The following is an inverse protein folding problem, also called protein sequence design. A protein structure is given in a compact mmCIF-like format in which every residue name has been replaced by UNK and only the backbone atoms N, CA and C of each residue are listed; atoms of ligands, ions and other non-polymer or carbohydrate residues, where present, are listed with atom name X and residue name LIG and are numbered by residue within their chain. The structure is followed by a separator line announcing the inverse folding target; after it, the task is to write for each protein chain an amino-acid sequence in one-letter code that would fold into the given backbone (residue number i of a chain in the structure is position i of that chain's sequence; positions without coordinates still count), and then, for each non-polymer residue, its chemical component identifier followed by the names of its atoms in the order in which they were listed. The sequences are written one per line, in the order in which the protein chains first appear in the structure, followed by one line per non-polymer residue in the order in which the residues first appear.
data_IF_285527908447
#
_entry.id   IF_285527908447
#
_cell.length_a   1.000
_cell.length_b   1.000
_cell.length_c   1.000
_cell.angle_alpha   90.00
_cell.angle_beta   90.00
_cell.angle_gamma   90.00
#
_symmetry.space_group_name_H-M   'P 1'
#
loop_
_entity.id
_entity.type
_entity.pdbx_description
1 polymer ?
#
# COMPACT_ATOMS: atom_id res chain seq x y z
N UNK A 1 -17.61 -15.89 -16.11
CA UNK A 1 -16.96 -15.17 -17.02
C UNK A 1 -16.36 -16.52 -17.82
N UNK A 2 -16.71 -16.30 -19.73
CA UNK A 2 -16.35 -17.08 -20.65
C UNK A 2 -14.83 -17.71 -20.68
N UNK A 3 -13.87 -16.80 -19.53
CA UNK A 3 -12.59 -16.94 -19.59
C UNK A 3 -11.73 -16.97 -18.59
N UNK A 4 -10.45 -17.57 -18.29
CA UNK A 4 -10.53 -17.63 -16.83
C UNK A 4 -10.00 -16.14 -16.53
N UNK A 5 -10.46 -15.52 -14.94
CA UNK A 5 -9.84 -14.21 -14.60
C UNK A 5 -8.33 -14.25 -14.47
N UNK A 6 -7.71 -13.20 -14.71
CA UNK A 6 -6.41 -12.62 -14.43
C UNK A 6 -5.92 -12.42 -12.89
N UNK A 7 -4.74 -12.00 -12.95
CA UNK A 7 -4.37 -10.88 -12.16
C UNK A 7 -5.33 -9.54 -11.39
N UNK A 8 -5.72 -9.14 -12.54
CA UNK A 8 -6.56 -7.47 -12.38
C UNK A 8 -7.56 -7.69 -11.79
N UNK A 9 -8.36 -8.88 -12.42
CA UNK A 9 -9.52 -9.04 -12.33
C UNK A 9 -9.79 -9.47 -10.43
N UNK A 10 -9.01 -10.85 -10.48
CA UNK A 10 -9.03 -11.01 -8.61
C UNK A 10 -8.46 -9.96 -8.24
N UNK A 11 -7.41 -9.06 -8.41
CA UNK A 11 -6.91 -8.06 -7.65
C UNK A 11 -8.26 -7.18 -7.12
N UNK A 12 -9.20 -6.73 -8.56
CA UNK A 12 -10.44 -5.97 -8.62
C UNK A 12 -11.47 -6.27 -7.24
N UNK A 13 -11.26 -7.87 -7.41
CA UNK A 13 -12.73 -8.18 -6.53
C UNK A 13 -12.18 -8.38 -5.33
N UNK A 14 -10.88 -8.58 -4.81
CA UNK A 14 -10.39 -8.47 -3.36
C UNK A 14 -10.57 -7.27 -3.13
N UNK A 15 -10.30 -6.41 -3.70
CA UNK A 15 -10.26 -5.08 -3.52
C UNK A 15 -11.49 -4.49 -2.76
N UNK A 16 -12.88 -4.92 -3.43
CA UNK A 16 -13.57 -5.04 -3.23
C UNK A 16 -14.88 -5.66 -2.35
N UNK A 17 -13.90 -6.25 -1.62
CA UNK A 17 -14.45 -7.80 -0.74
C UNK A 17 -13.97 -6.97 0.23
N UNK A 18 -12.67 -6.25 0.84
CA UNK A 18 -11.95 -5.25 1.92
C UNK A 18 -12.87 -4.09 1.68
N UNK A 19 -13.41 -3.44 0.82
CA UNK A 19 -13.87 -2.07 0.77
C UNK A 19 -15.33 -2.35 1.58
N UNK A 20 -15.65 -3.45 1.23
CA UNK A 20 -17.31 -3.77 1.92
C UNK A 20 -17.05 -4.74 3.19
N UNK A 21 -15.90 -5.34 4.13
CA UNK A 21 -16.02 -5.58 5.27
C UNK A 21 -16.08 -7.39 4.53
N UNK A 22 -16.23 -7.72 3.39
CA UNK A 22 -16.45 -9.31 3.49
C UNK A 22 -15.61 -10.29 3.44
N UNK A 23 -14.78 -10.12 4.31
CA UNK A 23 -13.11 -11.19 5.21
C UNK A 23 -13.55 -12.37 4.69
N UNK A 24 -15.14 -12.76 4.53
CA UNK A 24 -15.20 -14.37 4.30
C UNK A 24 -14.61 -14.82 2.34
N UNK A 25 -15.12 -13.63 2.01
CA UNK A 25 -14.92 -13.87 0.60
C UNK A 25 -13.71 -13.78 0.25
N UNK A 26 -13.25 -12.31 0.79
CA UNK A 26 -11.69 -11.44 0.70
C UNK A 26 -10.39 -12.68 0.83
N UNK A 27 -10.68 -13.96 1.90
CA UNK A 27 -9.82 -14.55 1.79
C UNK A 27 -9.53 -16.17 1.09
N UNK A 28 -10.85 -16.31 0.06
CA UNK A 28 -11.34 -16.96 -0.66
C UNK A 28 -10.77 -16.58 -2.34
N UNK A 29 -11.02 -15.43 -2.32
CA UNK A 29 -10.30 -14.48 -3.66
C UNK A 29 -9.19 -14.30 -3.41
N UNK A 30 -8.41 -14.21 -2.27
CA UNK A 30 -6.92 -14.04 -2.23
C UNK A 30 -5.68 -14.94 -2.78
N UNK A 31 -6.76 -16.66 -2.14
CA UNK A 31 -5.65 -17.83 -2.38
C UNK A 31 -6.40 -18.29 -4.00
N UNK A 32 -7.15 -17.62 -4.46
CA UNK A 32 -6.89 -17.45 -6.17
C UNK A 32 -6.35 -16.81 -7.00
N UNK A 33 -5.73 -15.51 -6.28
CA UNK A 33 -4.97 -14.26 -6.99
C UNK A 33 -3.67 -14.84 -6.35
N UNK A 34 -3.68 -15.27 -5.43
CA UNK A 34 -1.74 -16.08 -5.29
C UNK A 34 -1.50 -17.14 -6.24
N UNK A 35 -2.31 -18.03 -6.70
CA UNK A 35 -2.13 -19.20 -7.51
C UNK A 35 -2.00 -18.33 -9.27
N UNK A 36 -2.67 -17.01 -9.38
CA UNK A 36 -2.24 -16.60 -10.65
C UNK A 36 -0.93 -15.64 -10.38
N UNK A 37 -0.95 -15.02 -9.53
CA UNK A 37 0.69 -14.18 -9.09
C UNK A 37 0.91 -13.88 -8.22
N UNK A 38 1.65 -15.18 -7.63
CA UNK A 38 2.88 -15.39 -6.23
C UNK A 38 3.76 -14.81 -6.26
N UNK A 39 4.35 -13.57 -7.11
CA UNK A 39 5.41 -12.59 -6.82
C UNK A 39 5.28 -11.28 -7.01
N UNK A 40 3.55 -10.92 -6.53
CA UNK A 40 3.23 -9.94 -6.54
C UNK A 40 2.52 -9.45 -5.38
N UNK A 41 3.54 -8.30 -4.89
CA UNK A 41 3.90 -7.38 -3.88
C UNK A 41 2.39 -6.72 -3.33
N UNK A 42 1.61 -6.85 -4.21
CA UNK A 42 -0.11 -6.41 -3.89
C UNK A 42 -0.69 -7.41 -3.11
N UNK A 43 -0.70 -8.01 -3.77
CA UNK A 43 -1.35 -9.58 -3.47
C UNK A 43 -0.89 -9.92 -1.69
N UNK A 44 0.25 -9.95 -1.72
CA UNK A 44 0.68 -9.62 0.27
C UNK A 44 0.37 -9.03 0.88
N UNK A 45 0.11 -7.87 0.09
CA UNK A 45 -0.11 -6.54 0.89
C UNK A 45 -1.62 -6.61 1.18
N UNK A 46 -2.42 -6.96 0.28
CA UNK A 46 -4.38 -7.15 0.45
C UNK A 46 -4.16 -8.43 1.56
N UNK A 47 -3.55 -9.49 1.79
CA UNK A 47 -4.05 -10.28 2.53
C UNK A 47 -3.68 -9.94 3.92
N UNK A 48 -2.26 -9.31 4.40
CA UNK A 48 -1.63 -8.52 5.43
C UNK A 48 -2.90 -7.91 5.91
N UNK A 49 -3.55 -7.20 5.28
CA UNK A 49 -4.90 -6.24 5.68
C UNK A 49 -6.61 -7.13 5.85
N UNK A 50 -6.26 -8.17 5.61
CA UNK A 50 -7.37 -9.09 5.46
C UNK A 50 -7.37 -9.59 6.81
N UNK A 51 -6.08 -10.13 7.27
CA UNK A 51 -5.55 -10.65 8.16
C UNK A 51 -5.51 -9.87 9.82
N UNK A 52 -5.24 -8.11 8.95
CA UNK A 52 -5.33 -7.90 10.28
C UNK A 52 -6.70 -7.19 10.75
N UNK A 53 -7.51 -7.08 9.70
CA UNK A 53 -9.06 -6.70 9.94
C UNK A 53 -9.57 -7.55 10.77
N UNK A 54 -9.28 -9.41 10.74
CA UNK A 54 -9.91 -10.41 11.72
C UNK A 54 -8.74 -10.11 13.00
N UNK A 55 -7.47 -9.01 13.10
CA UNK A 55 -6.64 -9.31 14.73
C UNK A 55 -5.78 -10.68 14.51
N UNK A 56 -5.37 -11.40 13.00
CA UNK A 56 -4.58 -11.82 13.31
C UNK A 56 -3.20 -12.09 12.66
N UNK A 57 -2.92 -10.93 14.00
CA UNK A 57 -1.81 -9.87 13.62
C UNK A 57 -0.09 -11.13 13.98
N UNK A 58 -0.38 -12.41 14.48
CA UNK A 58 0.89 -13.40 14.22
C UNK A 58 1.34 -14.08 12.87
N UNK A 59 -0.43 -14.00 12.40
CA UNK A 59 -0.48 -14.57 10.95
C UNK A 59 0.11 -12.69 10.05
N UNK A 60 -0.31 -12.07 10.15
CA UNK A 60 0.31 -10.76 9.26
C UNK A 60 2.23 -11.45 9.54
N UNK A 61 2.09 -11.37 10.54
CA UNK A 61 4.43 -11.08 10.64
C UNK A 61 4.67 -12.19 10.06
N UNK A 62 4.49 -13.56 10.15
CA UNK A 62 4.44 -14.99 8.92
C UNK A 62 4.66 -14.14 7.78
N UNK A 63 3.04 -14.13 7.30
CA UNK A 63 2.97 -13.26 6.09
C UNK A 63 4.29 -12.13 5.68
N UNK A 64 4.83 -11.38 6.88
CA UNK A 64 5.25 -10.35 6.26
C UNK A 64 6.94 -11.19 6.20
N UNK A 65 7.16 -12.27 6.85
CA UNK A 65 8.66 -12.55 6.94
C UNK A 65 8.76 -13.82 5.51
N UNK A 66 7.41 -14.21 4.71
CA UNK A 66 7.64 -15.08 3.58
C UNK A 66 7.59 -14.08 2.72
N UNK A 67 6.92 -12.99 2.60
CA UNK A 67 7.28 -11.80 1.36
C UNK A 67 9.10 -11.39 1.47
N UNK A 68 9.27 -11.63 2.84
CA UNK A 68 10.99 -11.37 2.85
C UNK A 68 12.03 -12.16 2.46
N UNK A 69 11.68 -13.48 2.42
CA UNK A 69 12.54 -14.48 2.02
C UNK A 69 12.35 -14.79 0.64
N UNK A 70 10.84 -14.42 0.01
CA UNK A 70 10.87 -14.52 -1.18
C UNK A 70 11.40 -13.62 -2.02
N UNK A 71 11.82 -12.43 -1.42
CA UNK A 71 12.52 -11.27 -2.12
C UNK A 71 11.04 -10.25 -2.34
N UNK A 72 10.10 -10.63 -2.24
CA UNK A 72 8.70 -9.49 -2.11
C UNK A 72 8.96 -8.18 -1.84
N UNK A 73 9.41 -7.38 -2.17
CA UNK A 73 9.04 -5.87 -1.63
C UNK A 73 7.91 -4.97 -2.12
N UNK A 74 7.41 -4.25 -1.03
CA UNK A 74 6.21 -3.24 -1.63
C UNK A 74 6.91 -2.27 -2.11
N UNK A 75 6.36 -1.39 -3.35
CA UNK A 75 6.98 -0.65 -3.66
C UNK A 75 6.83 0.56 -2.94
N UNK A 76 7.19 1.29 -2.40
CA UNK A 76 7.43 2.34 -1.81
C UNK A 76 6.55 3.55 -2.31
N UNK A 77 5.60 4.27 -1.82
CA UNK A 77 4.82 5.07 -2.10
C UNK A 77 5.73 6.48 -2.31
N UNK A 78 5.76 6.74 -3.89
CA UNK A 78 6.73 8.05 -4.02
C UNK A 78 5.70 8.88 -5.18
N UNK A 79 6.06 10.00 -4.86
CA UNK A 79 5.39 11.15 -5.54
C UNK A 79 6.18 12.36 -5.98
N UNK A 80 6.07 13.24 -7.32
CA UNK A 80 7.39 13.76 -7.66
C UNK A 80 6.70 15.39 -8.09
N UNK A 81 7.50 16.06 -8.23
CA UNK A 81 7.31 17.38 -8.64
C UNK A 81 8.37 18.35 -9.70
N UNK A 82 8.37 19.22 -10.67
CA UNK A 82 9.26 19.25 -11.31
C UNK A 82 9.01 20.91 -11.36
N UNK A 83 10.11 21.31 -10.89
CA UNK A 83 10.47 23.02 -10.62
C UNK A 83 11.91 23.36 -11.43
N UNK A 84 11.22 23.89 -12.19
CA UNK A 84 12.88 24.53 -13.04
C UNK A 84 13.11 23.72 -14.10
N UNK A 85 12.34 22.51 -14.29
CA UNK A 85 13.33 21.71 -15.00
C UNK A 85 14.25 20.61 -13.82
N UNK A 86 13.99 20.51 -12.52
CA UNK A 86 14.54 19.77 -11.79
C UNK A 86 13.09 18.63 -11.13
N UNK A 87 13.60 17.49 -11.35
CA UNK A 87 12.45 16.91 -10.81
C UNK A 87 12.61 16.61 -9.01
N UNK A 88 12.14 16.82 -7.86
CA UNK A 88 11.77 16.70 -6.83
C UNK A 88 10.93 15.55 -6.24
N UNK A 89 12.19 14.50 -5.98
CA UNK A 89 11.03 13.15 -5.95
C UNK A 89 10.96 13.15 -4.13
N UNK A 90 9.64 12.36 -3.50
CA UNK A 90 9.44 12.08 -2.10
C UNK A 90 8.66 10.85 -1.95
N UNK A 91 9.61 9.93 -1.38
CA UNK A 91 9.37 8.62 -1.27
C UNK A 91 9.44 8.99 0.24
N UNK A 92 8.20 7.72 0.59
CA UNK A 92 7.48 7.49 1.96
C UNK A 92 8.67 6.47 2.76
N UNK A 93 9.21 7.27 3.92
CA UNK A 93 9.89 7.00 4.91
C UNK A 93 11.54 7.27 4.57
N UNK A 94 11.60 7.90 3.04
CA UNK A 94 12.68 8.60 2.78
C UNK A 94 13.18 10.19 3.50
N UNK A 95 14.06 10.76 3.66
CA UNK A 95 14.65 12.01 3.99
C UNK A 95 15.85 12.03 3.33
N UNK A 96 15.76 11.54 1.96
CA UNK A 96 17.14 12.02 0.99
C UNK A 96 17.04 13.12 0.44
N UNK A 97 16.16 13.59 0.15
CA UNK A 97 15.44 15.25 -0.40
C UNK A 97 16.56 16.36 0.15
N UNK A 98 17.63 17.21 -0.66
CA UNK A 98 18.30 17.56 0.12
C UNK A 98 17.95 19.37 0.59
N UNK A 99 16.60 19.07 0.28
CA UNK A 99 16.24 20.36 1.17
C UNK A 99 15.15 19.75 2.36
N UNK A 100 14.97 18.93 2.50
CA UNK A 100 13.85 17.98 3.48
C UNK A 100 13.42 19.16 4.62
N UNK A 101 14.48 19.54 5.06
CA UNK A 101 14.30 19.49 6.38
C UNK A 101 13.42 21.68 6.18
N UNK A 102 14.15 22.45 5.38
CA UNK A 102 13.04 23.63 4.78
C UNK A 102 11.64 23.22 4.08
N UNK A 103 11.21 22.08 3.80
CA UNK A 103 10.21 21.58 3.54
C UNK A 103 9.47 20.94 4.77
N UNK A 104 9.74 20.48 5.69
CA UNK A 104 9.03 20.33 7.14
C UNK A 104 9.11 21.68 7.57
N UNK A 105 10.00 22.46 7.58
CA UNK A 105 9.59 23.49 8.68
C UNK A 105 8.34 24.60 7.95
N UNK A 106 8.56 24.52 6.15
CA UNK A 106 7.18 25.19 5.81
C UNK A 106 5.89 23.88 6.62
N UNK A 107 5.87 23.03 5.76
CA UNK A 107 5.18 21.95 6.15
C UNK A 107 4.17 22.46 7.65
N UNK A 108 5.33 22.25 8.59
CA UNK A 108 4.68 22.98 10.22
C UNK A 108 4.13 24.31 9.75
N UNK A 109 4.32 25.38 9.43
CA UNK A 109 4.12 26.65 9.75
C UNK A 109 2.67 26.38 8.84
N UNK A 110 2.43 26.07 7.66
CA UNK A 110 1.23 25.89 6.79
C UNK A 110 0.32 25.24 7.55
N UNK A 111 0.44 23.79 8.46
CA UNK A 111 -0.31 23.49 9.39
C UNK A 111 -0.55 23.63 10.49
N UNK A 112 0.22 25.09 11.06
CA UNK A 112 -0.50 25.71 12.16
C UNK A 112 -1.20 26.58 11.28
N UNK A 113 -1.06 27.48 10.57
CA UNK A 113 -2.39 28.46 10.13
C UNK A 113 -3.15 27.66 9.79
N UNK A 114 -3.19 26.79 9.14
CA UNK A 114 -4.62 25.73 8.95
C UNK A 114 -5.39 25.33 10.06
N UNK A 115 -4.78 24.94 11.01
CA UNK A 115 -5.48 25.17 12.42
C UNK A 115 -6.26 26.04 12.96
N UNK A 116 -5.42 27.24 12.54
CA UNK A 116 -6.33 28.44 12.60
C UNK A 116 -7.60 28.61 12.12
N UNK A 117 -7.33 28.78 10.84
CA UNK A 117 -8.83 28.57 10.46
C UNK A 117 -9.97 27.54 9.90
N UNK A 118 -10.23 26.67 10.80
CA UNK A 118 -11.13 25.75 10.84
C UNK A 118 -12.01 26.43 12.14
N UNK A 119 -13.19 26.75 11.62
CA UNK A 119 -14.13 27.21 13.00
C UNK A 119 -14.07 26.54 13.96
#
# INVERSE_FOLDING_TARGET
MPFKPNNFVWGALLGGCLLHSRLDLAQDVYNRLVEVDPDSSACYVMLANVLAGDRRWDDVSVLRWFMREKGVKKQPGSSWVNVNGIVHEFVVGSAAHPQMANIYHTLHGLAGEMRFLTP
#
